data_IF_784098675599
#
_entry.id   IF_784098675599
#
_cell.length_a   1.000
_cell.length_b   1.000
_cell.length_c   1.000
_cell.angle_alpha   90.00
_cell.angle_beta   90.00
_cell.angle_gamma   90.00
#
_symmetry.space_group_name_H-M   'P 1'
#
loop_
_entity.id
_entity.type
_entity.pdbx_description
1 polymer ?
#
# COMPACT_ATOMS: atom_id res chain seq x y z
N UNK A 1 7.40 14.26 1.98
CA UNK A 1 8.06 13.09 1.46
C UNK A 1 9.93 13.09 1.55
N UNK A 2 10.52 12.08 1.78
CA UNK A 2 11.79 12.33 1.78
C UNK A 2 12.78 11.41 0.73
N UNK A 3 13.95 11.61 0.07
CA UNK A 3 14.47 10.78 -0.55
C UNK A 3 14.43 10.96 -2.00
N UNK A 4 14.33 9.67 -2.55
CA UNK A 4 13.97 10.02 -4.22
C UNK A 4 13.07 11.03 -4.85
N UNK A 5 11.61 11.07 -4.36
CA UNK A 5 10.69 11.81 -4.39
C UNK A 5 10.80 12.57 -3.93
N UNK A 6 11.51 13.27 -3.25
CA UNK A 6 11.96 15.01 -2.55
C UNK A 6 12.47 16.08 -4.24
N UNK A 7 13.76 14.56 -4.33
CA UNK A 7 14.13 15.88 -6.07
C UNK A 7 13.16 16.15 -7.27
N UNK A 8 11.91 14.98 -7.72
CA UNK A 8 10.94 15.15 -8.70
C UNK A 8 10.44 16.55 -7.31
N UNK A 9 9.89 16.53 -6.24
CA UNK A 9 9.12 17.33 -6.08
C UNK A 9 9.26 19.13 -6.11
N UNK A 10 10.92 18.99 -6.22
CA UNK A 10 11.25 20.59 -6.56
C UNK A 10 11.27 20.95 -7.98
N UNK A 11 10.46 20.01 -8.86
CA UNK A 11 10.49 20.07 -10.11
C UNK A 11 9.11 20.73 -10.61
N UNK A 12 7.91 20.38 -9.27
CA UNK A 12 6.57 20.59 -9.65
C UNK A 12 6.23 22.08 -8.91
N UNK A 13 5.45 22.91 -9.68
CA UNK A 13 4.52 23.96 -9.03
C UNK A 13 4.07 23.75 -7.63
N UNK A 14 3.71 24.29 -6.55
CA UNK A 14 3.22 24.20 -5.55
C UNK A 14 1.97 24.16 -5.64
N UNK A 15 1.41 24.35 -6.67
CA UNK A 15 -0.06 24.84 -6.88
C UNK A 15 -0.77 23.57 -7.43
N UNK A 16 0.61 22.80 -8.17
CA UNK A 16 -0.44 21.54 -9.16
C UNK A 16 0.31 20.40 -8.17
N UNK A 17 0.34 20.40 -7.02
CA UNK A 17 0.43 19.38 -6.01
C UNK A 17 -1.04 19.16 -5.34
N UNK A 18 -1.52 17.72 -5.60
CA UNK A 18 -2.67 17.27 -4.48
C UNK A 18 -2.61 17.74 -3.28
N UNK A 19 -3.53 17.88 -2.37
CA UNK A 19 -3.57 18.55 -0.72
C UNK A 19 -2.78 17.69 -0.35
N UNK A 20 -1.98 16.85 0.79
CA UNK A 20 -1.40 16.86 1.80
C UNK A 20 -2.55 16.67 3.34
N UNK A 21 -3.28 15.48 2.77
CA UNK A 21 -4.12 14.65 3.78
C UNK A 21 -3.76 14.94 5.15
N UNK A 22 -2.56 14.73 5.08
CA UNK A 22 -1.77 14.02 6.76
C UNK A 22 -1.76 12.58 6.89
N UNK A 23 -2.09 12.70 8.55
CA UNK A 23 -2.29 11.14 8.85
C UNK A 23 -3.84 10.99 9.00
N UNK A 24 -4.52 10.41 8.45
CA UNK A 24 -5.95 9.89 8.63
C UNK A 24 -6.13 8.33 9.17
N UNK A 25 -7.13 7.78 9.50
CA UNK A 25 -7.88 6.62 9.84
C UNK A 25 -7.34 5.76 8.59
N UNK A 26 -7.74 6.03 7.09
CA UNK A 26 -8.28 5.99 6.30
C UNK A 26 -6.59 5.24 5.52
N UNK A 27 -5.38 6.22 6.32
CA UNK A 27 -3.99 5.99 5.94
C UNK A 27 -3.31 5.03 6.38
N UNK A 28 -4.04 4.72 7.50
CA UNK A 28 -3.46 3.69 8.91
C UNK A 28 -3.77 1.98 8.23
N UNK A 29 -2.99 1.34 8.20
CA UNK A 29 -3.06 -0.24 8.57
C UNK A 29 -2.22 -0.90 9.60
N UNK A 30 -3.08 -2.17 10.40
CA UNK A 30 -2.59 -3.01 11.31
C UNK A 30 -1.93 -3.88 10.81
N UNK A 31 -0.54 -4.09 11.65
CA UNK A 31 0.27 -5.77 10.91
C UNK A 31 0.89 -5.55 12.92
N UNK A 32 1.33 -7.22 13.08
CA UNK A 32 1.88 -7.40 14.27
C UNK A 32 3.45 -6.37 14.36
N UNK A 33 3.60 -6.01 15.98
CA UNK A 33 4.53 -5.29 16.06
C UNK A 33 5.77 -5.59 16.48
N UNK A 34 5.45 -6.68 16.96
CA UNK A 34 7.06 -7.77 17.46
C UNK A 34 7.73 -8.27 16.52
N UNK A 35 9.29 -8.08 16.89
CA UNK A 35 10.47 -8.94 16.10
C UNK A 35 10.04 -10.39 15.97
N UNK A 36 10.14 -11.14 15.18
CA UNK A 36 10.42 -12.28 14.65
C UNK A 36 11.69 -12.80 14.44
N UNK A 37 12.58 -14.16 15.04
CA UNK A 37 13.81 -14.24 14.78
C UNK A 37 15.02 -12.65 14.61
N UNK A 38 14.52 -11.81 15.13
CA UNK A 38 15.41 -10.44 15.06
C UNK A 38 15.34 -9.69 14.08
N UNK A 39 14.48 -10.50 12.82
CA UNK A 39 14.05 -10.14 11.40
C UNK A 39 13.24 -8.85 11.72
N UNK A 40 13.36 -7.62 10.57
CA UNK A 40 12.51 -6.50 10.03
C UNK A 40 10.83 -6.78 10.61
N UNK A 41 10.38 -6.17 10.86
CA UNK A 41 8.74 -6.10 10.99
C UNK A 41 7.85 -6.29 9.83
N UNK A 42 7.03 -6.08 9.33
CA UNK A 42 6.06 -5.93 8.15
C UNK A 42 6.36 -4.20 7.85
N UNK A 43 6.18 -3.33 8.90
CA UNK A 43 5.97 -2.03 8.57
C UNK A 43 7.23 -1.70 8.20
N UNK A 44 8.47 -2.59 8.73
CA UNK A 44 9.97 -2.10 8.66
C UNK A 44 10.24 -2.63 7.07
N UNK A 45 9.56 -4.08 6.80
CA UNK A 45 10.33 -4.45 5.88
C UNK A 45 10.12 -4.06 4.39
N UNK A 46 8.43 -3.14 4.57
CA UNK A 46 7.68 -2.36 3.52
C UNK A 46 8.46 -1.01 2.84
N UNK A 47 8.77 -0.48 4.23
CA UNK A 47 9.13 1.35 4.12
C UNK A 47 10.80 0.90 3.59
N UNK A 48 11.00 -0.15 3.87
CA UNK A 48 12.97 0.50 3.18
C UNK A 48 13.20 -0.57 1.90
N UNK A 49 12.40 -1.47 1.34
CA UNK A 49 12.44 -2.41 0.20
C UNK A 49 12.13 -1.45 -0.49
N UNK A 50 13.32 -1.33 -1.31
CA UNK A 50 13.33 -0.73 -2.80
C UNK A 50 12.21 -0.89 -3.90
N UNK A 51 11.70 -1.91 -3.67
CA UNK A 51 10.61 -1.98 -4.81
C UNK A 51 8.96 -1.63 -4.11
N UNK A 52 8.93 -1.59 -2.79
CA UNK A 52 7.93 -1.00 -2.01
C UNK A 52 7.56 0.07 -1.53
N UNK A 53 8.96 0.99 -1.21
CA UNK A 53 9.03 2.03 -0.66
C UNK A 53 7.59 2.53 0.12
N UNK A 54 7.34 1.99 0.87
CA UNK A 54 5.83 1.82 2.06
C UNK A 54 4.32 1.94 0.87
N UNK A 55 4.48 1.79 -0.38
CA UNK A 55 3.64 2.34 -0.86
C UNK A 55 2.53 1.24 -0.60
N UNK A 56 1.41 1.72 -0.49
CA UNK A 56 0.39 0.58 0.56
C UNK A 56 -0.09 -0.29 -0.97
N UNK A 57 -0.46 0.27 -2.08
CA UNK A 57 -1.03 -0.79 -3.56
C UNK A 57 -0.42 -2.05 -3.43
N UNK A 58 1.06 -1.56 -3.37
CA UNK A 58 2.27 -2.70 -3.78
C UNK A 58 2.64 -3.49 -2.87
N UNK A 59 2.32 -3.25 -1.11
CA UNK A 59 2.12 -3.94 -0.09
C UNK A 59 0.76 -4.74 0.06
N UNK A 60 -0.40 -4.43 -0.83
CA UNK A 60 -1.36 -4.75 -0.99
C UNK A 60 -1.26 -6.39 -1.46
N UNK A 61 -1.07 -5.63 -2.77
CA UNK A 61 -0.36 -6.87 -4.08
C UNK A 61 0.82 -8.21 -3.31
N UNK A 62 1.75 -7.83 -2.28
CA UNK A 62 2.52 -8.77 -1.83
C UNK A 62 1.52 -9.64 -0.90
N UNK A 63 0.59 -8.94 -0.30
CA UNK A 63 -0.09 -9.96 0.53
C UNK A 63 -1.72 -10.59 -0.36
N UNK A 64 -2.06 -10.02 -1.72
CA UNK A 64 -2.58 -10.83 -2.18
C UNK A 64 -1.93 -12.12 -2.39
N UNK A 65 -0.79 -11.94 -3.42
CA UNK A 65 -0.05 -12.97 -3.22
C UNK A 65 0.51 -14.09 -2.21
N UNK A 66 0.80 -13.65 -0.85
CA UNK A 66 0.61 -14.57 0.00
C UNK A 66 -0.31 -15.38 0.49
N UNK A 67 -1.50 -14.97 0.11
CA UNK A 67 -2.69 -15.92 0.15
C UNK A 67 -2.57 -16.90 -0.72
N UNK A 68 -2.26 -16.37 -1.91
CA UNK A 68 -1.80 -17.48 -3.62
C UNK A 68 -0.44 -18.10 -3.20
N UNK A 69 0.22 -18.40 -2.50
CA UNK A 69 1.27 -18.80 -1.94
C UNK A 69 2.67 -18.27 -3.00
N UNK A 70 2.06 -17.08 -3.91
CA UNK A 70 3.23 -16.90 -4.33
C UNK A 70 4.17 -15.69 -4.23
N UNK A 71 5.16 -15.65 -4.87
CA UNK A 71 6.93 -14.98 -4.59
C UNK A 71 6.08 -13.60 -4.47
N UNK A 72 6.87 -12.93 -3.72
CA UNK A 72 6.83 -11.09 -3.67
C UNK A 72 8.17 -10.64 -3.28
N UNK A 73 8.14 -9.35 -3.41
CA UNK A 73 9.08 -9.09 -2.86
C UNK A 73 9.23 -8.64 -0.96
N UNK A 74 8.16 -8.57 -0.23
CA UNK A 74 7.82 -8.95 1.18
C UNK A 74 7.56 -10.37 1.46
N UNK A 75 8.03 -11.44 0.71
CA UNK A 75 7.53 -12.94 1.04
C UNK A 75 8.37 -13.14 2.33
N UNK A 76 8.89 -12.83 2.60
CA UNK A 76 9.53 -14.11 3.81
C UNK A 76 9.67 -12.75 5.04
N UNK A 77 9.15 -11.39 4.70
CA UNK A 77 8.31 -11.05 5.52
C UNK A 77 7.00 -11.02 6.33
N UNK A 78 6.10 -11.38 5.28
CA UNK A 78 4.58 -12.10 5.31
C UNK A 78 4.65 -13.58 5.79
N UNK A 79 5.43 -14.69 5.35
CA UNK A 79 5.52 -15.47 5.94
C UNK A 79 6.20 -15.68 7.47
N UNK A 80 6.94 -14.77 7.95
CA UNK A 80 7.02 -15.08 9.45
C UNK A 80 5.83 -14.17 10.36
N UNK A 81 5.04 -13.80 10.04
CA UNK A 81 3.56 -13.40 10.25
C UNK A 81 2.27 -14.20 9.62
N UNK A 82 2.22 -15.27 8.78
CA UNK A 82 1.60 -16.54 8.57
C UNK A 82 -0.16 -16.67 9.53
N UNK A 83 0.69 -16.34 11.00
CA UNK A 83 -0.75 -16.88 11.68
C UNK A 83 -1.81 -15.32 11.89
N UNK A 84 -0.98 -14.48 11.88
CA UNK A 84 -1.81 -13.18 11.76
C UNK A 84 -2.78 -13.35 10.52
N UNK A 85 -1.98 -13.53 9.28
CA UNK A 85 -2.58 -13.13 8.06
C UNK A 85 -3.68 -14.58 8.10
N UNK A 86 -3.45 -15.73 8.75
CA UNK A 86 -4.59 -17.06 8.70
C UNK A 86 -6.05 -16.56 9.69
N UNK A 87 -5.42 -15.36 10.59
CA UNK A 87 -6.95 -14.89 10.82
C UNK A 87 -8.19 -14.73 10.69
N UNK A 88 -7.70 -14.09 8.84
CA UNK A 88 -8.68 -13.71 7.72
C UNK A 88 -9.43 -14.70 6.99
N UNK A 89 -8.64 -15.79 6.96
CA UNK A 89 -9.14 -17.03 6.01
C UNK A 89 -8.72 -16.95 4.54
N UNK A 90 -8.80 -16.06 3.79
CA UNK A 90 -8.67 -15.62 2.76
C UNK A 90 -8.17 -14.46 1.94
N UNK A 91 -7.99 -13.72 1.40
CA UNK A 91 -7.66 -12.25 1.18
C UNK A 91 -8.76 -11.46 0.50
N UNK A 92 -9.79 -12.40 0.15
CA UNK A 92 -11.12 -11.05 0.32
C UNK A 92 -11.35 -10.71 1.82
N UNK A 93 -11.36 -11.91 2.67
CA UNK A 93 -11.88 -11.46 4.11
C UNK A 93 -10.68 -10.76 4.26
N UNK A 94 -9.35 -10.14 3.90
CA UNK A 94 -8.09 -9.23 4.50
C UNK A 94 -9.10 -7.87 4.39
N UNK A 95 -9.21 -8.26 2.90
CA UNK A 95 -9.68 -7.03 2.30
C UNK A 95 -11.01 -6.52 2.94
N UNK A 96 -11.89 -7.11 3.37
CA UNK A 96 -13.18 -6.57 3.54
C UNK A 96 -13.25 -6.25 4.80
N UNK A 97 -12.07 -6.74 6.04
CA UNK A 97 -12.10 -6.76 7.22
C UNK A 97 -11.50 -5.31 7.68
N UNK A 98 -10.79 -5.33 6.50
CA UNK A 98 -9.97 -3.31 6.42
C UNK A 98 -10.21 -2.59 5.58
N UNK A 99 -11.37 -2.81 5.45
CA UNK A 99 -12.08 -2.01 3.98
C UNK A 99 -11.22 -0.98 2.85
N UNK A 100 -10.65 -2.24 2.55
CA UNK A 100 -9.68 -1.94 1.28
C UNK A 100 -10.17 -2.30 0.02
N UNK A 101 -11.73 -2.42 -0.46
CA UNK A 101 -12.27 -2.16 -1.35
C UNK A 101 -11.91 -1.81 -2.43
N UNK A 102 -11.53 -0.43 -2.17
CA UNK A 102 -11.32 0.45 -3.57
C UNK A 102 -10.06 0.56 -4.04
N UNK A 103 -9.10 -0.48 -3.46
CA UNK A 103 -8.05 -0.88 -3.82
C UNK A 103 -7.89 -2.60 -4.51
N UNK A 104 -9.08 -3.05 -4.48
CA UNK A 104 -9.30 -4.44 -4.63
C UNK A 104 -10.37 -4.39 -6.00
N UNK A 105 -9.99 -4.51 -7.42
CA UNK A 105 -10.92 -5.05 -8.27
C UNK A 105 -11.27 -6.81 -8.51
N UNK A 106 -12.45 -6.91 -7.28
CA UNK A 106 -12.57 -8.23 -7.58
C UNK A 106 -13.31 -8.79 -8.40
N UNK A 107 -13.62 -7.82 -9.72
CA UNK A 107 -13.80 -8.53 -11.20
C UNK A 107 -12.37 -9.49 -12.11
N UNK A 108 -11.83 -8.46 -12.04
CA UNK A 108 -10.94 -8.50 -12.48
C UNK A 108 -9.57 -9.61 -11.63
N UNK A 109 -10.05 -9.56 -10.37
CA UNK A 109 -9.32 -10.15 -9.26
C UNK A 109 -7.92 -10.01 -9.39
N UNK A 110 -7.15 -8.37 -9.55
CA UNK A 110 -6.27 -7.44 -9.46
C UNK A 110 -6.31 -6.19 -8.62
N UNK A 111 -5.21 -5.86 -7.78
CA UNK A 111 -5.25 -4.43 -7.18
C UNK A 111 -5.26 -3.85 -8.18
N UNK A 112 -5.78 -2.00 -7.69
CA UNK A 112 -6.01 -1.15 -8.43
C UNK A 112 -4.32 -0.52 -8.35
N UNK A 113 -3.50 -0.26 -8.93
CA UNK A 113 -2.06 0.33 -8.53
C UNK A 113 -2.51 1.64 -8.57
N UNK A 114 -1.76 2.53 -7.93
CA UNK A 114 -1.66 4.14 -7.75
C UNK A 114 -0.86 4.85 -9.00
N UNK A 115 0.30 4.08 -9.56
CA UNK A 115 0.80 4.06 -10.62
C UNK A 115 0.88 2.93 -11.59
N UNK A 116 1.59 2.69 -12.85
CA UNK A 116 1.67 1.57 -13.68
C UNK A 116 2.39 0.33 -12.86
N UNK A 117 2.13 -0.79 -13.03
CA UNK A 117 2.82 -1.76 -12.11
C UNK A 117 2.64 -3.31 -13.32
N UNK A 118 4.05 -3.22 -13.06
CA UNK A 118 4.46 -4.48 -14.45
C UNK A 118 5.59 -5.42 -13.26
N UNK A 119 4.80 -6.36 -12.37
CA UNK A 119 5.69 -7.16 -11.54
C UNK A 119 6.82 -6.99 -10.58
N UNK A 120 6.59 -5.70 -10.22
CA UNK A 120 7.48 -4.78 -9.17
C UNK A 120 8.96 -4.85 -10.36
N UNK A 121 8.80 -4.83 -11.26
CA UNK A 121 9.92 -4.31 -11.83
C UNK A 121 9.60 -2.65 -12.09
N UNK A 122 8.69 -2.70 -12.23
CA UNK A 122 8.26 -0.27 -12.13
C UNK A 122 9.03 0.03 -11.18
N UNK A 123 9.89 0.92 -11.13
CA UNK A 123 9.82 1.51 -9.85
C UNK A 123 9.03 2.37 -9.05
N UNK A 124 9.10 1.98 -7.54
CA UNK A 124 7.98 1.84 -6.47
C UNK A 124 7.81 3.62 -6.58
N UNK A 125 8.58 4.41 -6.86
CA UNK A 125 8.71 5.95 -6.47
C UNK A 125 8.26 6.39 -8.23
N UNK A 126 7.37 7.31 -8.84
CA UNK A 126 7.71 7.52 -9.70
C UNK A 126 8.48 8.53 -10.35
N UNK A 127 8.87 8.53 -11.88
CA UNK A 127 9.79 8.97 -12.13
C UNK A 127 9.74 10.62 -12.73
N UNK A 128 8.62 10.84 -12.89
CA UNK A 128 8.40 11.90 -13.53
C UNK A 128 7.62 12.69 -12.72
N UNK A 129 7.65 14.29 -13.00
CA UNK A 129 6.44 15.11 -12.64
C UNK A 129 5.03 14.68 -12.46
N UNK A 130 4.28 14.24 -13.68
CA UNK A 130 3.26 14.12 -14.06
C UNK A 130 2.89 12.68 -13.09
N UNK A 131 3.57 11.90 -13.16
CA UNK A 131 3.23 10.34 -12.63
C UNK A 131 3.33 10.64 -11.30
N UNK A 132 4.38 11.69 -10.74
CA UNK A 132 4.34 12.10 -9.26
C UNK A 132 2.73 12.42 -8.09
N UNK A 133 1.96 13.67 -9.59
CA UNK A 133 0.71 13.94 -9.38
C UNK A 133 -0.21 13.17 -9.53
N UNK A 134 -0.18 12.39 -10.56
CA UNK A 134 -1.18 11.34 -10.87
C UNK A 134 -1.50 10.16 -9.42
N UNK A 135 0.38 9.69 -8.63
CA UNK A 135 0.38 8.61 -7.72
C UNK A 135 -0.04 9.30 -6.78
N UNK A 136 0.09 10.59 -6.50
CA UNK A 136 -0.55 11.26 -5.50
C UNK A 136 -1.69 11.52 -4.65
N UNK A 137 -2.33 11.80 -6.25
CA UNK A 137 -4.40 11.72 -6.38
C UNK A 137 -4.66 10.58 -5.88
N UNK A 138 -4.34 9.52 -7.01
CA UNK A 138 -4.84 8.33 -6.79
C UNK A 138 -4.93 8.16 -4.94
N UNK A 139 -3.49 8.13 -4.64
CA UNK A 139 -3.36 8.00 -3.15
C UNK A 139 -4.69 8.60 -2.41
N UNK A 140 -4.69 9.78 -2.47
CA UNK A 140 -5.41 10.39 -1.76
C UNK A 140 -6.89 10.35 -1.67
N UNK A 141 -7.53 9.50 -3.10
CA UNK A 141 -8.64 9.27 -3.80
C UNK A 141 -9.02 8.03 -2.70
N UNK A 142 -8.36 6.96 -2.53
CA UNK A 142 -7.78 5.85 -1.56
C UNK A 142 -8.24 6.56 -0.44
N UNK A 143 -7.28 6.97 0.27
CA UNK A 143 -7.15 7.60 1.68
C UNK A 143 -8.68 7.88 2.07
N UNK A 144 -9.61 8.94 1.21
CA UNK A 144 -10.32 9.39 1.81
C UNK A 144 -11.75 8.77 1.20
N UNK A 145 -12.04 7.72 0.05
CA UNK A 145 -12.71 6.62 0.01
C UNK A 145 -12.82 5.43 1.47
N UNK A 146 -11.36 5.55 1.54
CA UNK A 146 -11.54 4.50 3.01
C UNK A 146 -12.19 5.24 3.92
N UNK A 147 -11.75 6.18 4.44
CA UNK A 147 -12.75 6.94 5.69
C UNK A 147 -13.98 7.36 5.36
N UNK A 148 -14.41 7.06 4.39
CA UNK A 148 -15.64 7.54 4.11
C UNK A 148 -16.41 5.79 4.46
N UNK A 149 -15.31 4.38 3.85
CA UNK A 149 -15.96 3.40 4.78
C UNK A 149 -16.34 3.13 6.16
N UNK A 150 -14.69 3.55 6.67
CA UNK A 150 -14.81 3.48 8.16
C UNK A 150 -16.05 4.56 8.76
N UNK A 151 -16.09 5.42 9.25
CA UNK A 151 -17.16 6.34 9.05
C UNK A 151 -18.74 5.70 9.04
N UNK A 152 -19.01 5.03 7.67
CA UNK A 152 -19.95 4.33 7.72
C UNK A 152 -19.81 3.04 8.36
N UNK A 153 -19.10 2.47 8.61
CA UNK A 153 -19.06 1.40 9.61
C UNK A 153 -18.98 1.35 11.11
N UNK A 154 -19.35 2.65 11.59
CA UNK A 154 -19.77 2.77 12.93
C UNK A 154 -21.13 3.40 12.55
N UNK A 155 -21.51 3.53 12.02
CA UNK A 155 -23.41 3.67 12.18
C UNK A 155 -24.09 2.12 11.94
#
# INVERSE_FOLDING_TARGET
>A
MKGRAAKILKEIPSESLPPDLGYTIGSAIIFPGNRVDGAATINGARGFHPRIADRFDLTLECIRRHYRGDASPLSAALQRYADFFALFSSFHEYVEFFLLDDLWDSRASRIRFFHYFDDFSTPAVPKTPGDLIDYLQANNEFIEARNRRIARSLE
#
